data_IF_675415067331
#
_entry.id   IF_675415067331
#
_cell.length_a   1.000
_cell.length_b   1.000
_cell.length_c   1.000
_cell.angle_alpha   90.00
_cell.angle_beta   90.00
_cell.angle_gamma   90.00
#
_symmetry.space_group_name_H-M   'P 1'
#
loop_
_entity.id
_entity.type
_entity.pdbx_description
1 polymer ?
#
# COMPACT_ATOMS: atom_id res chain seq x y z
N UNK A 1 -16.75 32.69 30.86
CA UNK A 1 -16.23 31.77 30.84
C UNK A 1 -15.40 30.88 29.99
N UNK A 2 -13.78 31.02 29.51
CA UNK A 2 -13.19 30.86 28.99
C UNK A 2 -12.97 29.19 28.44
N UNK A 3 -13.36 28.56 27.50
CA UNK A 3 -13.24 27.44 27.42
C UNK A 3 -12.07 27.20 26.23
N UNK A 4 -11.16 26.61 26.88
CA UNK A 4 -9.79 26.66 26.07
C UNK A 4 -10.22 25.71 24.33
N UNK A 5 -9.19 26.44 23.36
CA UNK A 5 -8.79 25.91 22.25
C UNK A 5 -7.81 24.94 22.81
N UNK A 6 -8.39 23.11 22.76
CA UNK A 6 -7.66 22.69 22.76
C UNK A 6 -7.12 22.26 21.48
N UNK A 7 -5.84 22.81 20.90
CA UNK A 7 -4.88 22.12 19.91
C UNK A 7 -5.39 21.17 19.12
N UNK A 8 -5.74 21.68 17.48
CA UNK A 8 -5.44 20.95 16.72
C UNK A 8 -4.16 20.36 16.05
N UNK A 9 -3.94 19.35 16.95
CA UNK A 9 -2.78 18.43 15.90
C UNK A 9 -2.85 18.01 14.67
N UNK A 10 -2.13 18.49 13.70
CA UNK A 10 -2.50 17.72 12.60
C UNK A 10 -2.36 16.18 12.42
N UNK A 11 -2.80 15.53 11.81
CA UNK A 11 -2.63 13.79 11.72
C UNK A 11 -0.88 13.86 11.04
N UNK A 12 0.43 14.05 11.63
CA UNK A 12 1.47 13.79 11.09
C UNK A 12 1.34 12.70 10.61
N UNK A 13 2.36 12.63 9.21
CA UNK A 13 2.75 11.41 8.96
C UNK A 13 2.61 10.40 9.52
N UNK A 14 1.96 9.20 9.71
CA UNK A 14 1.92 8.76 11.00
C UNK A 14 3.22 7.49 10.99
N UNK A 15 4.05 6.91 11.26
CA UNK A 15 5.24 6.17 11.51
C UNK A 15 5.00 4.89 10.74
N UNK A 16 5.23 4.29 9.68
CA UNK A 16 4.84 2.77 9.06
C UNK A 16 4.24 1.98 10.33
N UNK A 17 3.62 1.38 10.89
CA UNK A 17 3.22 0.36 11.36
C UNK A 17 4.12 -1.07 11.74
N UNK A 18 4.40 -1.61 12.77
CA UNK A 18 5.11 -2.91 12.57
C UNK A 18 4.44 -3.91 11.29
N UNK A 19 3.26 -4.12 11.27
CA UNK A 19 2.32 -4.70 10.44
C UNK A 19 2.29 -4.49 8.83
N UNK A 20 2.81 -2.94 8.69
CA UNK A 20 3.27 -2.33 7.38
C UNK A 20 4.40 -2.75 6.47
N UNK A 21 5.25 -2.59 7.92
CA UNK A 21 6.41 -3.06 7.62
C UNK A 21 6.89 -4.81 7.40
N UNK A 22 6.32 -5.43 7.59
CA UNK A 22 6.16 -6.68 7.66
C UNK A 22 5.52 -6.86 6.58
N UNK A 23 4.10 -6.44 5.88
CA UNK A 23 3.76 -6.98 4.31
C UNK A 23 4.41 -6.12 3.60
N UNK A 24 5.60 -5.11 3.48
CA UNK A 24 6.32 -4.62 2.88
C UNK A 24 7.28 -5.70 2.62
N UNK A 25 7.68 -6.11 3.60
CA UNK A 25 8.63 -7.65 3.33
C UNK A 25 8.24 -8.66 2.51
N UNK A 26 6.84 -9.15 3.17
CA UNK A 26 6.32 -9.98 2.18
C UNK A 26 6.12 -9.97 0.68
N UNK A 27 5.77 -8.97 0.24
CA UNK A 27 5.46 -8.21 -0.61
C UNK A 27 6.79 -8.52 -1.73
N UNK A 28 8.14 -7.69 -1.30
CA UNK A 28 9.33 -7.59 -1.58
C UNK A 28 10.14 -8.77 -1.55
N UNK A 29 9.98 -9.55 -1.01
CA UNK A 29 10.52 -11.46 -1.02
C UNK A 29 9.44 -11.90 -2.45
N UNK A 30 8.34 -11.90 -2.11
CA UNK A 30 7.31 -12.56 -3.60
C UNK A 30 7.82 -12.06 -4.56
N UNK A 31 7.67 -10.75 -5.00
CA UNK A 31 8.26 -10.05 -5.89
C UNK A 31 10.07 -10.69 -6.63
N UNK A 32 10.98 -10.64 -5.58
CA UNK A 32 12.39 -11.19 -5.99
C UNK A 32 12.11 -12.26 -6.13
N UNK A 33 11.02 -13.47 -5.75
CA UNK A 33 11.06 -14.80 -6.20
C UNK A 33 10.51 -14.98 -7.61
N UNK A 34 9.90 -13.78 -8.14
CA UNK A 34 8.86 -13.47 -9.43
C UNK A 34 9.59 -13.18 -10.20
N UNK A 35 11.08 -12.31 -9.96
CA UNK A 35 11.47 -11.83 -10.67
C UNK A 35 12.43 -13.00 -11.98
N UNK A 36 12.91 -12.55 -13.23
CA UNK A 36 13.86 -13.66 -13.55
C UNK A 36 15.14 -13.59 -12.86
N UNK A 37 15.42 -13.55 -12.62
CA UNK A 37 16.98 -13.26 -11.87
C UNK A 37 16.41 -13.58 -10.24
N UNK A 38 16.62 -14.80 -10.17
CA UNK A 38 16.74 -15.54 -8.63
C UNK A 38 17.43 -14.88 -7.49
N UNK A 39 16.89 -13.80 -7.29
CA UNK A 39 17.73 -12.94 -6.41
C UNK A 39 17.55 -13.62 -5.33
N UNK A 40 18.41 -14.01 -4.24
CA UNK A 40 18.53 -14.50 -2.94
C UNK A 40 19.21 -14.02 -1.76
N UNK A 41 18.93 -13.63 -0.88
CA UNK A 41 19.70 -12.79 0.35
C UNK A 41 19.89 -11.47 -0.18
N UNK A 42 20.34 -10.32 0.96
CA UNK A 42 20.93 -9.40 1.36
C UNK A 42 21.75 -8.87 0.77
N UNK A 43 22.60 -9.68 0.72
CA UNK A 43 23.80 -9.62 -0.35
C UNK A 43 23.79 -9.29 -1.86
N UNK A 44 22.98 -10.05 -2.27
CA UNK A 44 22.46 -10.34 -3.99
C UNK A 44 21.71 -9.13 -4.28
N UNK A 45 20.31 -8.51 -3.32
CA UNK A 45 19.30 -7.72 -3.38
C UNK A 45 20.07 -6.30 -3.29
N UNK A 46 21.31 -5.90 -2.48
CA UNK A 46 21.92 -4.72 -1.92
C UNK A 46 22.77 -4.73 -3.63
N UNK A 47 23.06 -5.80 -4.35
CA UNK A 47 24.38 -5.52 -5.12
C UNK A 47 23.58 -4.96 -6.30
N UNK A 48 22.61 -5.97 -6.69
CA UNK A 48 21.66 -5.75 -8.05
C UNK A 48 21.05 -4.51 -7.92
N UNK A 49 20.77 -4.18 -6.34
CA UNK A 49 19.76 -2.82 -6.33
C UNK A 49 20.84 -1.20 -6.30
N UNK A 50 21.62 -1.75 -6.20
CA UNK A 50 22.90 -0.53 -6.35
C UNK A 50 23.47 -0.51 -7.95
N UNK A 51 23.20 -1.22 -8.53
CA UNK A 51 23.62 -1.29 -9.84
C UNK A 51 22.80 -0.66 -10.66
N UNK A 52 21.63 -0.70 -10.42
CA UNK A 52 20.12 -0.23 -11.32
C UNK A 52 20.09 1.63 -10.34
N UNK A 53 20.48 1.55 -9.28
CA UNK A 53 20.21 2.87 -8.49
C UNK A 53 21.05 3.67 -9.24
N UNK A 54 20.31 4.95 -9.71
CA UNK A 54 21.27 6.40 -9.76
C UNK A 54 21.01 7.36 -9.16
N UNK A 55 20.96 6.98 -8.14
CA UNK A 55 20.37 7.89 -6.64
C UNK A 55 21.52 8.26 -5.76
N UNK A 56 22.22 9.40 -5.01
CA UNK A 56 23.33 9.72 -4.11
C UNK A 56 23.78 8.38 -3.29
N UNK A 57 23.06 7.72 -2.54
CA UNK A 57 23.51 6.73 -1.80
C UNK A 57 23.00 5.63 -2.15
N UNK A 58 24.45 4.35 -2.84
CA UNK A 58 23.97 3.30 -2.58
C UNK A 58 23.53 2.37 -1.43
N UNK A 59 22.73 1.35 -1.27
CA UNK A 59 22.40 0.40 0.10
C UNK A 59 23.42 -0.26 0.46
N UNK A 60 23.99 -0.61 1.52
CA UNK A 60 24.22 -1.79 2.41
C UNK A 60 23.31 -2.85 2.42
N UNK A 61 24.34 -4.19 2.28
CA UNK A 61 23.82 -5.29 2.38
C UNK A 61 22.98 -4.96 3.86
N UNK A 62 23.49 -4.73 5.14
CA UNK A 62 22.22 -4.55 6.44
C UNK A 62 21.28 -3.71 5.85
N UNK A 63 20.74 -2.99 4.50
CA UNK A 63 19.42 -2.23 4.52
C UNK A 63 18.82 -2.74 4.10
N UNK A 64 19.48 -3.64 3.15
CA UNK A 64 18.75 -4.71 2.37
C UNK A 64 18.20 -5.85 3.22
N UNK A 65 19.13 -5.98 4.38
CA UNK A 65 18.31 -7.23 5.59
C UNK A 65 17.33 -6.40 6.71
N UNK A 66 17.28 -5.18 6.54
CA UNK A 66 16.13 -4.77 7.05
C UNK A 66 14.93 -4.80 6.61
N UNK A 67 15.05 -4.07 4.93
CA UNK A 67 13.93 -4.80 4.25
C UNK A 67 13.44 -6.07 3.56
N UNK A 68 14.75 -6.72 3.93
CA UNK A 68 13.75 -7.93 3.51
C UNK A 68 13.25 -8.64 4.83
N UNK A 69 13.57 -8.32 6.25
CA UNK A 69 13.01 -8.44 7.64
C UNK A 69 11.47 -7.64 8.09
N UNK A 70 11.37 -6.72 7.21
CA UNK A 70 10.41 -5.70 7.47
C UNK A 70 10.39 -5.05 8.23
N UNK A 71 12.16 -4.82 8.91
CA UNK A 71 12.16 -3.50 9.87
C UNK A 71 12.25 -2.10 9.48
N UNK A 72 12.81 -2.08 7.90
CA UNK A 72 12.20 -0.58 7.76
C UNK A 72 11.79 -0.68 6.09
N UNK A 73 11.09 0.42 5.90
CA UNK A 73 10.40 0.80 4.57
C UNK A 73 11.46 1.37 3.91
N UNK A 74 11.99 1.45 2.33
CA UNK A 74 12.45 2.28 1.69
C UNK A 74 11.97 3.40 1.46
N UNK A 75 12.81 4.50 0.96
CA UNK A 75 12.50 5.65 0.62
C UNK A 75 11.88 5.91 -0.78
N UNK A 76 11.22 7.18 -0.73
CA UNK A 76 10.03 6.53 -2.25
C UNK A 76 11.12 6.41 -3.79
N UNK A 77 12.21 7.06 -3.57
CA UNK A 77 13.11 6.69 -4.56
C UNK A 77 13.43 5.65 -4.68
N UNK A 78 14.11 4.81 -3.61
CA UNK A 78 14.73 3.72 -3.58
C UNK A 78 13.25 2.68 -3.51
N UNK A 79 12.37 3.03 -3.58
CA UNK A 79 10.73 2.31 -3.41
C UNK A 79 10.41 2.13 -5.10
N UNK A 80 10.74 3.42 -6.05
CA UNK A 80 10.21 3.28 -7.08
C UNK A 80 11.32 2.73 -8.33
N UNK A 81 12.56 2.43 -8.00
CA UNK A 81 13.78 1.69 -8.40
C UNK A 81 13.79 0.34 -7.83
N UNK A 82 12.89 -0.29 -7.15
CA UNK A 82 12.75 -1.84 -6.72
C UNK A 82 11.46 -1.81 -7.80
N UNK A 83 10.54 -1.05 -7.39
CA UNK A 83 8.97 -1.36 -8.16
C UNK A 83 9.79 -1.50 -9.77
N UNK A 84 10.33 -0.73 -10.41
CA UNK A 84 10.64 -1.12 -11.90
C UNK A 84 11.23 -2.22 -11.97
N UNK A 85 12.49 -2.10 -11.38
CA UNK A 85 13.17 -3.14 -11.68
C UNK A 85 12.65 -4.66 -11.11
N UNK A 86 11.65 -4.68 -10.20
CA UNK A 86 10.79 -6.01 -9.96
C UNK A 86 9.46 -6.12 -11.11
N UNK A 87 9.43 -4.80 -11.93
CA UNK A 87 8.35 -4.87 -12.84
C UNK A 87 7.12 -5.09 -12.02
N UNK A 88 6.64 -4.57 -10.76
CA UNK A 88 5.73 -4.29 -10.03
C UNK A 88 5.36 -2.86 -9.81
N UNK A 89 3.90 -2.88 -9.46
CA UNK A 89 3.47 -1.75 -9.25
C UNK A 89 4.03 -1.37 -7.72
N UNK A 90 4.19 -0.04 -7.96
CA UNK A 90 5.10 1.06 -6.41
C UNK A 90 3.94 0.87 -5.52
N UNK A 91 2.54 1.36 -5.79
CA UNK A 91 1.23 1.26 -4.49
C UNK A 91 0.81 -0.10 -4.09
N UNK A 92 1.62 -1.01 -5.00
CA UNK A 92 1.54 -2.29 -4.78
C UNK A 92 2.04 -2.33 -4.06
N UNK A 93 3.50 -2.90 -4.46
CA UNK A 93 4.79 -2.86 -3.39
C UNK A 93 4.76 -1.60 -2.12
N UNK A 94 4.52 -1.03 -1.76
CA UNK A 94 4.45 -0.08 -0.75
C UNK A 94 3.08 -0.72 0.18
N UNK A 95 1.72 -0.54 -0.02
CA UNK A 95 0.35 -0.73 0.60
C UNK A 95 -0.50 -1.92 -0.06
N UNK A 96 0.08 -2.28 -1.06
CA UNK A 96 -0.93 -4.01 -1.50
C UNK A 96 -1.19 -4.76 -0.39
N UNK A 97 -1.96 -5.73 -1.09
CA UNK A 97 -2.31 -6.98 -0.04
C UNK A 97 -1.47 -7.95 -0.13
N UNK A 98 -0.42 -8.37 1.07
CA UNK A 98 0.07 -9.30 0.96
C UNK A 98 -0.15 -10.33 -0.20
N UNK A 99 1.24 -10.92 -0.66
CA UNK A 99 0.68 -12.52 -1.05
C UNK A 99 0.79 -13.88 -1.17
N UNK A 100 -0.58 -14.05 -1.48
CA UNK A 100 -1.18 -15.66 -0.98
C UNK A 100 -2.09 -14.99 0.37
N UNK A 101 -2.70 -13.64 0.37
CA UNK A 101 -3.77 -13.76 1.20
C UNK A 101 -5.19 -14.10 0.20
N UNK A 102 -5.67 -15.37 1.11
CA UNK A 102 -6.72 -15.89 0.40
C UNK A 102 -7.78 -15.13 -0.35
N UNK A 103 -7.37 -14.84 -2.06
CA UNK A 103 -7.80 -13.79 -3.41
C UNK A 103 -6.99 -12.38 -3.35
N UNK A 104 -6.51 -12.93 -4.15
CA UNK A 104 -6.34 -11.27 -5.62
C UNK A 104 -8.14 -11.26 -6.21
N UNK A 105 -8.58 -11.17 -4.87
CA UNK A 105 -10.24 -10.68 -4.95
C UNK A 105 -9.82 -9.76 -4.24
N UNK A 106 -10.23 -7.69 -4.54
CA UNK A 106 -10.70 -7.44 -3.59
C UNK A 106 -11.47 -8.12 -2.81
N UNK A 107 -11.63 -7.51 -1.67
CA UNK A 107 -12.66 -8.04 -0.66
C UNK A 107 -14.19 -7.51 -0.83
N UNK A 108 -14.88 -8.85 -1.24
CA UNK A 108 -15.82 -8.43 -1.57
C UNK A 108 -16.20 -7.30 -0.24
N UNK A 109 -17.05 -6.32 -0.64
CA UNK A 109 -17.72 -5.44 0.34
C UNK A 109 -18.78 -6.43 0.83
N UNK A 110 -18.61 -6.00 2.86
CA UNK A 110 -19.34 -6.96 3.75
C UNK A 110 -20.59 -7.42 3.35
N UNK A 111 -21.37 -8.40 3.60
CA UNK A 111 -22.32 -9.03 3.52
C UNK A 111 -24.01 -8.07 4.14
N UNK A 112 -24.95 -7.43 3.43
CA UNK A 112 -25.43 -6.56 3.76
C UNK A 112 -25.81 -6.35 5.90
N UNK A 113 -25.79 -7.53 6.04
CA UNK A 113 -25.72 -7.82 7.59
C UNK A 113 -24.66 -7.67 8.62
N UNK A 114 -23.68 -8.11 8.05
CA UNK A 114 -22.38 -7.92 8.41
C UNK A 114 -22.06 -6.56 9.13
N UNK A 115 -21.53 -6.08 10.03
CA UNK A 115 -21.51 -4.27 10.79
C UNK A 115 -20.12 -4.33 10.59
N UNK A 116 -19.39 -2.87 9.38
CA UNK A 116 -18.50 -2.78 9.64
C UNK A 116 -17.92 -2.38 11.07
N UNK A 117 -17.14 -2.35 11.70
CA UNK A 117 -16.85 -1.70 12.86
C UNK A 117 -15.87 -0.50 12.21
N UNK A 118 -16.58 0.86 11.33
CA UNK A 118 -16.36 1.87 10.61
C UNK A 118 -14.76 2.49 11.45
N UNK A 119 -13.88 2.06 10.38
CA UNK A 119 -11.97 2.55 11.11
C UNK A 119 -12.39 3.81 10.77
N UNK A 120 -11.76 4.90 11.59
CA UNK A 120 -11.49 6.12 11.35
C UNK A 120 -11.34 6.63 9.89
N UNK A 121 -10.40 5.92 9.35
CA UNK A 121 -10.00 6.06 7.63
C UNK A 121 -11.39 5.99 7.02
N UNK A 122 -12.01 5.07 6.94
CA UNK A 122 -13.40 4.73 6.56
C UNK A 122 -14.60 6.04 6.53
N UNK A 123 -15.13 6.44 7.84
CA UNK A 123 -15.09 7.55 8.11
C UNK A 123 -15.13 8.88 7.57
N UNK A 124 -13.79 8.74 7.87
CA UNK A 124 -13.07 10.22 7.05
C UNK A 124 -13.26 9.98 5.91
N UNK A 125 -13.27 8.74 4.67
CA UNK A 125 -13.20 8.68 3.45
C UNK A 125 -14.93 9.41 3.19
N UNK A 126 -15.84 8.45 3.65
CA UNK A 126 -17.06 8.47 3.44
C UNK A 126 -17.47 10.39 3.72
N UNK A 127 -17.07 11.20 4.85
CA UNK A 127 -17.15 12.33 4.52
C UNK A 127 -16.83 13.00 3.61
N UNK A 128 -15.45 12.39 3.21
CA UNK A 128 -15.04 13.29 1.97
C UNK A 128 -15.87 13.08 0.63
N UNK A 129 -16.28 11.98 0.82
CA UNK A 129 -17.13 11.27 -0.62
C UNK A 129 -18.69 12.41 -0.33
N UNK A 130 -19.29 12.75 0.46
CA UNK A 130 -20.46 13.55 0.63
C UNK A 130 -19.87 15.08 0.81
N UNK A 131 -19.14 15.43 0.89
CA UNK A 131 -18.41 16.63 0.56
C UNK A 131 -17.98 17.28 -0.90
N UNK A 132 -17.66 16.17 -1.78
CA UNK A 132 -17.38 16.45 -3.25
C UNK A 132 -18.77 16.81 -3.87
N UNK A 133 -19.01 17.55 -5.29
CA UNK A 133 -19.80 18.00 -5.56
C UNK A 133 -21.40 16.86 -6.37
N UNK A 134 -22.21 17.33 -6.61
CA UNK A 134 -23.56 16.49 -6.81
C UNK A 134 -22.59 15.24 -8.00
N UNK A 135 -21.90 16.11 -9.43
CA UNK A 135 -21.30 15.38 -10.41
C UNK A 135 -19.85 14.42 -10.15
N UNK A 136 -19.41 14.57 -8.87
CA UNK A 136 -18.07 13.57 -8.62
C UNK A 136 -18.43 12.94 -7.70
N UNK A 137 -19.38 13.24 -6.68
CA UNK A 137 -20.35 11.77 -6.39
C UNK A 137 -21.00 10.91 -7.07
N UNK A 138 -21.54 11.60 -8.17
CA UNK A 138 -22.12 10.61 -9.35
C UNK A 138 -20.55 9.52 -9.97
N UNK A 139 -19.88 9.80 -10.20
CA UNK A 139 -18.76 9.64 -10.95
C UNK A 139 -17.96 8.26 -10.16
N UNK A 140 -18.10 8.75 -8.66
CA UNK A 140 -17.51 7.82 -7.82
C UNK A 140 -18.37 6.80 -7.47
N UNK A 141 -19.43 6.72 -7.26
CA UNK A 141 -20.78 5.70 -7.76
C UNK A 141 -20.93 5.07 -8.52
N UNK A 142 -20.54 5.65 -9.90
CA UNK A 142 -20.53 4.98 -11.03
C UNK A 142 -19.45 3.97 -11.34
N UNK A 143 -18.17 4.92 -11.06
CA UNK A 143 -16.95 3.92 -10.63
C UNK A 143 -17.41 2.55 -9.57
N UNK A 144 -17.91 2.73 -8.47
CA UNK A 144 -18.17 1.47 -7.59
C UNK A 144 -19.06 0.66 -8.46
N UNK A 145 -19.96 0.92 -8.85
CA UNK A 145 -21.14 0.41 -9.79
C UNK A 145 -20.64 -0.76 -10.72
N UNK A 146 -19.31 0.18 -11.18
CA UNK A 146 -18.87 -0.50 -12.47
C UNK A 146 -17.85 -1.67 -12.00
N UNK A 147 -17.58 -1.64 -10.24
CA UNK A 147 -16.49 -2.68 -10.42
C UNK A 147 -16.83 -3.68 -9.45
N UNK A 148 -18.59 -2.96 -8.11
CA UNK A 148 -19.08 -4.34 -7.65
C UNK A 148 -20.28 -4.60 -8.15
N UNK A 149 -20.51 -4.02 -8.82
CA UNK A 149 -21.86 -3.79 -9.30
C UNK A 149 -22.47 -5.66 -10.12
N UNK A 150 -23.56 -6.11 -9.79
CA UNK A 150 -23.63 -7.53 -9.69
C UNK A 150 -23.14 -7.88 -11.15
N UNK A 151 -22.89 -8.87 -11.36
CA UNK A 151 -22.22 -9.70 -12.95
C UNK A 151 -23.54 -10.27 -13.15
N UNK A 152 -24.56 -10.45 -13.07
CA UNK A 152 -26.00 -10.79 -13.33
C UNK A 152 -26.63 -9.53 -14.20
N UNK A 153 -26.71 -8.26 -13.80
CA UNK A 153 -27.26 -7.48 -14.72
C UNK A 153 -26.94 -6.75 -16.12
N UNK A 154 -26.34 -7.92 -16.55
CA UNK A 154 -25.55 -7.83 -18.03
C UNK A 154 -26.37 -9.28 -18.70
N UNK A 155 -27.66 -8.71 -19.07
CA UNK A 155 -28.18 -9.14 -20.44
C UNK A 155 -29.21 -8.36 -21.13
#
# INVERSE_FOLDING_TARGET
MVVRLADVQPHNAAMPTLEEKAAFAERLKFALQRSPEKISGATALALHFNLRHRGEHPISPQTAHKWLTGRTIPTADKLRTLADWLRVDLHWLHYGPPPGAPGGKTPAPPRRDEKYAPTQETIELASKIEALSPHHRYLMQELIEHFYGDPTKRR
#
